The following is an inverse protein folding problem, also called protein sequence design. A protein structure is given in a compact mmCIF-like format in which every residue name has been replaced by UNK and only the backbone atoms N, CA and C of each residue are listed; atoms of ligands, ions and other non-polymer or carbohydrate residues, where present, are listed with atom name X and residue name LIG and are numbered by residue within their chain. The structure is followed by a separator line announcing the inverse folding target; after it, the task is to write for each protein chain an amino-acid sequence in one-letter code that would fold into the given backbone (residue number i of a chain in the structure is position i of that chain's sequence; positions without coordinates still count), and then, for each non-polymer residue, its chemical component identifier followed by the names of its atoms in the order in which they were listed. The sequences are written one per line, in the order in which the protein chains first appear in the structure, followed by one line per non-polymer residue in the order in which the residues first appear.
data_IF_519061671397
#
_entry.id   IF_519061671397
#
_cell.length_a   1.000
_cell.length_b   1.000
_cell.length_c   1.000
_cell.angle_alpha   90.00
_cell.angle_beta   90.00
_cell.angle_gamma   90.00
#
_symmetry.space_group_name_H-M   'P 1'
#
loop_
_entity.id
_entity.type
_entity.pdbx_description
1 polymer ?
#
# COMPACT_ATOMS: atom_id res chain seq x y z
N UNK A 1 32.35 52.02 -10.07
CA UNK A 1 31.82 51.06 -10.61
C UNK A 1 33.17 50.78 -11.69
N UNK A 2 33.28 49.09 -11.90
CA UNK A 2 33.13 48.43 -11.81
C UNK A 2 33.43 46.83 -11.31
N UNK A 3 33.14 45.98 -10.07
CA UNK A 3 33.69 44.82 -10.28
C UNK A 3 33.25 43.48 -10.68
N UNK A 4 33.60 42.56 -11.61
CA UNK A 4 33.39 41.81 -11.91
C UNK A 4 33.85 40.79 -11.63
N UNK A 5 33.18 39.66 -10.78
CA UNK A 5 33.00 38.74 -10.26
C UNK A 5 32.73 37.41 -11.15
N UNK A 6 33.90 36.73 -11.74
CA UNK A 6 34.09 35.68 -12.26
C UNK A 6 33.97 34.51 -11.52
N UNK A 7 32.69 33.98 -11.34
CA UNK A 7 32.14 32.92 -11.44
C UNK A 7 32.67 31.77 -12.26
N UNK A 8 33.13 30.46 -11.62
CA UNK A 8 33.35 29.55 -12.43
C UNK A 8 32.26 28.49 -11.98
N UNK A 9 31.84 27.87 -13.42
CA UNK A 9 30.92 27.05 -13.29
C UNK A 9 31.26 25.63 -13.20
N UNK A 10 30.95 25.19 -11.68
CA UNK A 10 31.14 23.87 -11.23
C UNK A 10 29.77 23.29 -11.59
N UNK A 11 30.08 22.14 -12.40
CA UNK A 11 28.77 21.72 -12.31
C UNK A 11 29.12 19.90 -12.09
N UNK A 12 28.00 19.21 -12.09
CA UNK A 12 27.99 17.85 -11.62
C UNK A 12 29.51 16.88 -10.75
N UNK A 13 28.79 16.91 -10.03
CA UNK A 13 28.75 15.18 -8.86
C UNK A 13 28.66 15.52 -7.71
N UNK A 14 26.47 15.56 -7.25
CA UNK A 14 26.35 14.58 -5.92
C UNK A 14 25.72 13.72 -6.12
N UNK A 15 25.99 12.54 -6.28
CA UNK A 15 25.47 11.56 -5.92
C UNK A 15 25.39 11.75 -4.21
N UNK A 16 23.99 11.76 -3.95
CA UNK A 16 23.41 11.72 -3.04
C UNK A 16 23.62 9.81 -2.32
N UNK A 17 24.93 10.09 -1.73
CA UNK A 17 24.76 8.89 -0.56
C UNK A 17 23.68 9.27 0.43
N UNK A 18 22.36 8.27 -0.25
CA UNK A 18 21.27 8.22 0.87
C UNK A 18 21.72 7.05 1.58
N UNK A 19 23.10 7.33 2.82
CA UNK A 19 22.81 6.85 3.58
C UNK A 19 22.55 5.18 3.90
N UNK A 20 23.33 4.39 3.55
CA UNK A 20 22.93 2.85 4.87
C UNK A 20 22.47 2.95 6.05
N UNK A 21 22.86 3.39 7.00
CA UNK A 21 22.96 3.80 8.23
C UNK A 21 21.36 3.45 9.17
N UNK A 22 20.25 3.91 8.48
CA UNK A 22 18.79 3.74 8.83
C UNK A 22 18.25 2.24 8.31
N UNK A 23 19.13 1.14 9.10
CA UNK A 23 19.28 0.16 9.13
C UNK A 23 18.90 -0.74 10.53
N UNK A 24 19.55 0.03 11.83
CA UNK A 24 19.96 -0.85 12.77
C UNK A 24 19.09 -0.23 14.49
N UNK A 25 18.12 0.15 14.00
CA UNK A 25 16.99 0.63 15.56
C UNK A 25 15.70 0.28 15.29
N UNK A 26 14.97 -0.77 16.20
CA UNK A 26 14.08 -0.28 17.08
C UNK A 26 13.25 -1.13 16.14
N UNK A 27 12.29 -2.37 15.75
CA UNK A 27 11.39 -2.86 15.60
C UNK A 27 11.19 -4.53 15.75
N UNK A 28 10.92 -5.06 16.69
CA UNK A 28 11.13 -6.26 17.44
C UNK A 28 10.35 -7.06 16.37
N UNK A 29 10.17 -7.29 15.22
CA UNK A 29 10.01 -8.59 14.04
C UNK A 29 10.72 -9.49 13.68
N UNK A 30 10.62 -10.70 14.88
CA UNK A 30 11.26 -11.45 14.22
C UNK A 30 11.23 -12.42 12.86
N UNK A 31 10.97 -11.30 11.78
CA UNK A 31 11.05 -12.32 10.63
C UNK A 31 11.17 -10.65 9.77
N UNK A 32 12.66 -10.48 9.73
CA UNK A 32 12.80 -9.70 8.42
C UNK A 32 12.23 -10.19 7.27
N UNK A 33 11.17 -9.64 6.23
CA UNK A 33 10.70 -10.31 4.79
C UNK A 33 12.13 -10.37 3.97
N UNK A 34 12.20 -11.59 3.28
CA UNK A 34 13.71 -11.06 2.42
C UNK A 34 13.22 -10.86 0.98
N UNK A 35 13.14 -9.94 0.70
CA UNK A 35 12.78 -9.31 -0.46
C UNK A 35 12.65 -10.13 -1.94
N UNK A 36 13.55 -11.25 -2.09
CA UNK A 36 14.00 -12.09 -3.14
C UNK A 36 12.74 -13.60 -3.18
N UNK A 37 12.56 -13.58 -1.94
CA UNK A 37 11.11 -14.83 -2.09
C UNK A 37 10.05 -14.18 -2.59
N UNK A 38 9.74 -12.74 -1.91
CA UNK A 38 8.02 -12.07 -2.38
C UNK A 38 8.17 -11.71 -4.13
N UNK A 39 9.65 -11.46 -4.75
CA UNK A 39 9.62 -11.16 -5.87
C UNK A 39 10.09 -12.80 -6.67
N UNK A 40 10.23 -13.76 -6.76
CA UNK A 40 10.02 -14.86 -6.83
C UNK A 40 8.64 -15.39 -6.83
N UNK A 41 8.03 -15.51 -5.65
CA UNK A 41 6.44 -15.48 -6.21
C UNK A 41 5.62 -14.09 -6.85
N UNK A 42 5.74 -13.10 -7.15
CA UNK A 42 5.40 -12.25 -7.91
C UNK A 42 5.36 -12.51 -9.43
N UNK A 43 6.96 -12.80 -9.77
CA UNK A 43 7.37 -12.92 -10.91
C UNK A 43 6.73 -14.26 -11.34
N UNK A 44 6.45 -14.93 -10.90
CA UNK A 44 5.47 -16.70 -11.60
C UNK A 44 3.78 -16.13 -12.01
N UNK A 45 3.75 -15.10 -10.81
CA UNK A 45 2.06 -14.11 -11.23
C UNK A 45 2.34 -13.50 -12.65
N UNK A 46 3.80 -12.82 -13.16
CA UNK A 46 3.21 -11.97 -14.18
C UNK A 46 3.26 -12.25 -15.56
N UNK A 47 2.68 -13.52 -16.29
CA UNK A 47 2.40 -14.01 -17.34
C UNK A 47 1.12 -14.07 -17.49
N UNK A 48 -0.36 -13.76 -17.08
CA UNK A 48 -1.27 -13.79 -17.11
C UNK A 48 -1.90 -12.19 -17.10
N UNK A 49 -3.00 -12.68 -18.20
CA UNK A 49 -3.86 -11.25 -18.28
C UNK A 49 -4.82 -10.62 -16.38
N UNK A 50 -4.51 -9.66 -16.68
CA UNK A 50 -4.72 -8.52 -15.77
C UNK A 50 -5.93 -8.55 -14.66
N UNK A 51 -7.10 -8.72 -15.05
CA UNK A 51 -8.13 -8.66 -13.82
C UNK A 51 -8.65 -10.04 -13.18
N UNK A 52 -8.92 -11.03 -13.85
CA UNK A 52 -9.38 -12.34 -14.00
C UNK A 52 -8.08 -12.83 -12.83
N UNK A 53 -7.00 -12.34 -12.99
CA UNK A 53 -5.74 -13.19 -12.02
C UNK A 53 -5.26 -12.56 -10.87
N UNK A 54 -6.05 -11.46 -10.64
CA UNK A 54 -5.85 -10.49 -9.66
C UNK A 54 -6.99 -10.98 -8.38
N UNK A 55 -8.84 -11.75 -8.62
CA UNK A 55 -8.99 -12.27 -7.73
C UNK A 55 -8.16 -13.76 -7.71
N UNK A 56 -7.98 -14.32 -8.52
CA UNK A 56 -7.44 -15.44 -8.62
C UNK A 56 -5.67 -15.63 -7.99
N UNK A 57 -5.34 -14.28 -8.03
CA UNK A 57 -3.84 -14.14 -7.32
C UNK A 57 -3.97 -14.14 -5.86
N UNK A 58 -5.02 -13.05 -5.30
CA UNK A 58 -5.78 -12.83 -4.05
C UNK A 58 -6.18 -13.79 -3.03
N UNK A 59 -6.89 -14.87 -3.96
CA UNK A 59 -7.42 -16.15 -3.34
C UNK A 59 -6.28 -17.27 -3.37
N UNK A 60 -5.11 -17.06 -3.98
CA UNK A 60 -3.89 -17.85 -4.23
C UNK A 60 -3.19 -17.32 -2.64
N UNK A 61 -2.87 -16.25 -2.62
CA UNK A 61 -2.61 -15.78 -1.48
C UNK A 61 -3.16 -16.22 -0.46
N UNK A 62 -4.64 -16.45 -0.61
CA UNK A 62 -5.34 -16.65 0.56
C UNK A 62 -5.94 -15.16 1.04
N UNK A 63 -5.76 -14.13 0.07
CA UNK A 63 -6.94 -12.62 0.75
C UNK A 63 -8.19 -13.07 0.31
N UNK A 64 -8.87 -12.42 1.02
CA UNK A 64 -10.26 -12.43 1.16
C UNK A 64 -11.02 -11.23 -0.34
N UNK A 65 -11.07 -12.26 -1.28
CA UNK A 65 -11.37 -11.32 -2.93
C UNK A 65 -12.62 -11.43 -2.76
N UNK A 66 -13.47 -10.62 -2.84
CA UNK A 66 -14.62 -10.79 -3.28
C UNK A 66 -15.24 -9.15 -4.51
N UNK A 67 -15.68 -9.77 -5.75
CA UNK A 67 -15.49 -8.78 -6.90
C UNK A 67 -16.79 -8.13 -6.30
N UNK A 68 -17.08 -7.13 -6.15
CA UNK A 68 -18.05 -6.21 -5.70
C UNK A 68 -19.30 -5.60 -6.85
N UNK A 69 -20.18 -4.96 -6.85
CA UNK A 69 -21.13 -4.35 -7.39
C UNK A 69 -20.55 -2.96 -7.08
N UNK A 70 -20.02 -2.74 -8.01
CA UNK A 70 -19.50 -1.04 -8.07
C UNK A 70 -20.82 -0.33 -7.65
N UNK A 71 -20.60 0.28 -6.06
CA UNK A 71 -21.37 1.21 -5.61
C UNK A 71 -20.87 1.89 -6.49
N UNK A 72 -21.71 3.13 -6.20
CA UNK A 72 -21.50 4.53 -7.16
C UNK A 72 -20.69 5.35 -6.32
N UNK A 73 -19.38 5.16 -5.98
CA UNK A 73 -18.58 5.78 -5.71
C UNK A 73 -17.17 6.45 -6.52
N UNK A 74 -17.57 6.47 -7.64
CA UNK A 74 -16.69 6.83 -8.92
C UNK A 74 -16.77 8.41 -8.98
N UNK A 75 -15.77 9.10 -8.35
CA UNK A 75 -15.64 10.44 -8.72
C UNK A 75 -15.15 10.34 -10.38
N UNK A 76 -15.99 10.06 -11.45
CA UNK A 76 -15.35 10.29 -12.78
C UNK A 76 -14.79 11.47 -13.08
N UNK A 77 -14.64 12.78 -12.44
CA UNK A 77 -14.36 13.60 -12.85
C UNK A 77 -12.71 14.06 -12.80
N UNK A 78 -11.93 13.00 -12.00
CA UNK A 78 -10.47 13.40 -11.70
C UNK A 78 -9.45 12.73 -12.39
N UNK A 79 -10.13 11.55 -13.12
CA UNK A 79 -8.82 10.28 -12.90
C UNK A 79 -7.88 9.24 -12.54
N UNK A 80 -8.24 9.90 -11.25
CA UNK A 80 -7.55 9.19 -10.09
C UNK A 80 -8.70 7.96 -9.88
N UNK A 81 -7.47 6.74 -9.38
CA UNK A 81 -7.90 5.57 -8.66
C UNK A 81 -7.67 5.83 -6.92
N UNK A 82 -9.06 5.44 -7.01
CA UNK A 82 -9.55 5.80 -5.42
C UNK A 82 -9.60 4.07 -4.66
N UNK A 83 -9.18 4.17 -3.08
CA UNK A 83 -8.94 3.22 -2.29
C UNK A 83 -9.44 4.07 -1.33
N UNK A 84 -10.95 2.59 -0.92
CA UNK A 84 -11.59 3.31 0.44
C UNK A 84 -10.90 2.30 1.47
N UNK A 85 -10.45 2.21 2.34
CA UNK A 85 -10.30 1.81 3.57
C UNK A 85 -11.10 1.61 5.29
N UNK A 86 -11.60 0.47 5.19
CA UNK A 86 -12.54 0.55 7.00
C UNK A 86 -11.58 -0.57 7.58
N UNK A 87 -11.65 -0.58 9.30
CA UNK A 87 -11.00 -1.43 9.78
C UNK A 87 -11.68 -1.03 11.33
N UNK A 88 -11.44 -2.63 12.34
CA UNK A 88 -11.98 -2.73 13.32
C UNK A 88 -10.80 -3.35 14.28
N UNK A 89 -10.12 -2.55 14.35
CA UNK A 89 -8.76 -3.35 15.49
C UNK A 89 -8.44 -3.43 16.45
N UNK A 90 -7.94 -4.37 17.31
CA UNK A 90 -8.21 -4.50 18.80
C UNK A 90 -6.13 -4.45 19.22
N UNK A 91 -5.62 -3.83 19.71
CA UNK A 91 -4.04 -3.84 20.03
C UNK A 91 -4.05 -3.89 22.03
N UNK A 92 -4.25 -6.08 21.58
CA UNK A 92 -4.27 -5.92 23.56
C UNK A 92 -2.98 -5.51 24.09
N UNK A 93 -1.54 -5.33 23.57
CA UNK A 93 -0.61 -4.57 24.49
C UNK A 93 -0.38 -3.49 24.82
N UNK A 94 -1.58 -2.35 23.87
CA UNK A 94 -2.24 -1.45 24.10
C UNK A 94 -2.91 -1.01 24.29
N UNK A 95 -3.74 -2.12 25.43
CA UNK A 95 -5.06 -2.00 25.61
C UNK A 95 -6.00 -0.65 24.61
N UNK A 96 -5.66 -0.94 23.52
CA UNK A 96 -5.78 0.17 22.63
C UNK A 96 -7.41 -0.38 21.60
N UNK A 97 -8.53 0.55 20.85
CA UNK A 97 -9.21 -0.37 19.70
C UNK A 97 -9.32 0.77 19.04
N UNK A 98 -8.69 0.49 17.28
CA UNK A 98 -8.97 1.43 16.76
C UNK A 98 -10.34 1.33 15.49
N UNK A 99 -10.96 2.52 15.09
CA UNK A 99 -11.98 2.10 14.00
C UNK A 99 -11.77 3.19 13.05
N UNK A 100 -12.23 2.65 11.65
CA UNK A 100 -12.19 3.39 10.79
C UNK A 100 -13.40 3.23 9.86
N UNK A 101 -14.77 3.84 9.39
CA UNK A 101 -15.63 3.47 8.66
C UNK A 101 -15.32 3.43 7.38
N UNK A 102 -14.38 4.24 6.35
CA UNK A 102 -14.31 3.71 5.22
C UNK A 102 -13.77 5.10 4.90
N UNK A 103 -12.22 5.12 5.03
CA UNK A 103 -11.74 6.71 4.55
C UNK A 103 -11.06 6.20 3.09
N UNK A 104 -11.48 7.55 2.46
CA UNK A 104 -10.98 7.39 0.95
C UNK A 104 -9.90 7.71 1.07
N UNK A 105 -8.66 7.12 -0.01
CA UNK A 105 -7.47 7.62 -0.64
C UNK A 105 -7.21 7.63 -2.12
N UNK A 106 -6.77 8.81 -2.33
CA UNK A 106 -6.94 8.86 -4.54
C UNK A 106 -5.69 8.86 -4.85
N UNK A 107 -5.12 8.29 -5.35
CA UNK A 107 -3.66 8.36 -6.20
C UNK A 107 -2.94 9.49 -6.77
N UNK A 108 -2.02 9.64 -6.44
CA UNK A 108 -1.01 11.28 -6.15
C UNK A 108 -1.10 11.23 -5.42
N UNK A 109 -1.46 11.29 -4.02
CA UNK A 109 -1.20 11.62 -2.87
C UNK A 109 0.09 11.08 -2.16
N UNK A 110 0.25 11.72 -0.61
CA UNK A 110 1.09 11.56 -0.01
C UNK A 110 1.05 10.18 1.12
N UNK A 111 1.96 9.21 1.25
CA UNK A 111 2.12 8.08 1.87
C UNK A 111 2.11 8.90 3.52
N UNK A 112 1.28 8.04 4.71
CA UNK A 112 1.45 8.65 5.92
C UNK A 112 2.62 8.23 6.66
N UNK A 113 3.92 9.28 6.78
CA UNK A 113 5.09 9.05 7.32
C UNK A 113 5.52 7.74 8.28
N UNK A 114 4.63 7.40 9.36
CA UNK A 114 4.54 7.00 10.47
C UNK A 114 4.24 5.27 9.92
N UNK A 115 4.32 5.17 8.55
CA UNK A 115 3.32 3.89 7.83
C UNK A 115 4.27 2.95 6.84
N UNK A 116 5.25 4.51 6.53
CA UNK A 116 6.31 4.03 5.14
C UNK A 116 7.34 3.20 5.56
N UNK A 117 7.77 2.54 6.97
CA UNK A 117 9.26 1.73 7.38
C UNK A 117 8.75 0.31 6.53
N UNK A 118 7.28 0.10 7.41
CA UNK A 118 7.12 -1.50 7.48
C UNK A 118 6.38 -1.94 5.81
N UNK A 119 5.97 -0.81 4.92
CA UNK A 119 5.59 -1.75 3.52
C UNK A 119 6.17 -0.54 2.61
N UNK A 120 6.56 -1.56 1.48
CA UNK A 120 7.27 -1.26 0.62
C UNK A 120 6.37 -1.50 -0.61
N UNK A 121 6.18 -0.37 -1.68
CA UNK A 121 6.00 -0.23 -3.17
C UNK A 121 7.04 -0.72 -3.90
N UNK A 122 6.63 -2.56 -4.18
CA UNK A 122 7.91 -2.87 -5.09
C UNK A 122 7.79 -1.72 -6.93
N UNK A 123 8.24 -1.28 -6.87
CA UNK A 123 8.18 -0.86 -8.29
C UNK A 123 8.53 -1.78 -9.44
N UNK A 124 7.89 -2.07 -10.53
CA UNK A 124 7.68 -3.10 -11.41
C UNK A 124 8.35 -2.35 -12.94
N UNK A 125 7.87 -0.84 -12.77
CA UNK A 125 8.23 -0.38 -14.28
C UNK A 125 8.34 1.38 -13.93
N UNK A 126 7.35 2.01 -12.89
CA UNK A 126 6.67 2.99 -12.35
C UNK A 126 7.12 3.16 -10.59
N UNK A 127 7.44 3.98 -10.23
CA UNK A 127 6.89 4.55 -8.53
C UNK A 127 5.57 4.18 -8.58
N UNK A 128 5.61 3.45 -7.39
CA UNK A 128 3.99 3.12 -7.20
C UNK A 128 3.58 3.21 -5.75
N UNK A 129 4.77 3.99 -5.07
CA UNK A 129 4.19 4.78 -3.55
C UNK A 129 3.33 5.65 -2.95
N UNK A 130 2.34 5.57 -4.50
CA UNK A 130 1.56 7.23 -4.26
C UNK A 130 0.13 6.29 -5.39
N UNK A 131 -0.02 4.43 -5.40
CA UNK A 131 -1.12 4.14 -5.55
C UNK A 131 -2.23 4.00 -4.20
N UNK A 132 -3.36 4.22 -4.68
CA UNK A 132 -4.28 4.62 -3.43
C UNK A 132 -4.18 3.30 -2.71
N UNK A 133 -3.78 2.17 -2.93
CA UNK A 133 -3.96 0.76 -1.83
C UNK A 133 -2.76 1.16 -1.19
N UNK A 134 -1.80 1.70 -1.73
CA UNK A 134 -0.46 1.94 -0.62
C UNK A 134 -1.31 2.66 0.28
N UNK A 135 -1.22 4.13 -0.36
CA UNK A 135 -1.08 5.21 0.47
C UNK A 135 -2.78 4.40 1.90
N UNK A 136 -3.54 3.83 1.39
CA UNK A 136 -4.67 3.30 1.90
C UNK A 136 -4.00 2.64 3.49
N UNK A 137 -3.56 1.60 2.76
CA UNK A 137 -2.06 0.57 3.38
C UNK A 137 -1.62 1.10 4.91
N UNK A 138 -0.36 2.07 4.48
CA UNK A 138 0.50 2.86 5.29
C UNK A 138 -0.56 3.92 6.13
N UNK A 139 -2.06 4.17 5.77
CA UNK A 139 -2.49 4.81 6.59
C UNK A 139 -2.90 3.87 7.63
N UNK A 140 -3.20 2.68 8.02
CA UNK A 140 -3.77 1.85 8.60
C UNK A 140 -2.38 1.42 9.57
N UNK A 141 -1.52 1.28 8.98
CA UNK A 141 0.10 0.65 9.82
C UNK A 141 0.36 2.02 10.63
N UNK A 142 0.13 3.37 10.19
CA UNK A 142 0.40 4.27 10.72
C UNK A 142 -0.33 4.46 12.04
N UNK A 143 -1.39 4.51 11.81
CA UNK A 143 -2.12 4.36 12.75
C UNK A 143 -2.13 3.37 13.74
N UNK A 144 -1.79 2.26 13.66
CA UNK A 144 -1.76 0.85 14.38
C UNK A 144 -0.39 1.63 15.36
N UNK A 145 0.56 2.41 14.41
CA UNK A 145 1.96 2.64 15.05
C UNK A 145 1.92 3.52 16.33
N UNK A 146 0.82 4.56 16.10
CA UNK A 146 0.45 5.77 17.30
C UNK A 146 -0.48 5.51 17.88
N UNK A 147 -1.15 3.91 17.63
CA UNK A 147 -1.59 3.61 19.14
C UNK A 147 -0.94 2.80 20.21
N UNK A 148 0.09 1.99 19.40
CA UNK A 148 1.08 1.32 20.11
C UNK A 148 2.25 1.55 20.89
N UNK A 149 2.44 3.42 20.69
CA UNK A 149 3.37 4.05 21.20
C UNK A 149 4.92 3.42 21.17
N UNK A 150 5.55 3.93 21.68
CA UNK A 150 7.19 3.33 21.55
C UNK A 150 7.34 2.25 22.71
N UNK A 151 8.24 0.82 21.83
CA UNK A 151 8.75 0.09 23.03
C UNK A 151 7.46 -0.66 22.77
N UNK A 152 6.37 -0.97 21.79
CA UNK A 152 5.50 -2.15 22.39
C UNK A 152 5.10 -2.49 20.55
N UNK A 153 5.23 -4.23 20.91
CA UNK A 153 4.83 -4.78 19.45
C UNK A 153 3.75 -4.49 18.45
N UNK A 154 3.76 -4.15 17.41
CA UNK A 154 2.39 -4.32 16.58
C UNK A 154 2.09 -5.22 16.24
N UNK A 155 2.96 -6.54 15.85
CA UNK A 155 2.58 -7.24 15.29
C UNK A 155 1.32 -8.01 16.40
N UNK A 156 1.19 -7.68 17.58
CA UNK A 156 -0.30 -8.30 17.95
C UNK A 156 -1.88 -7.54 18.06
N UNK A 157 -1.67 -6.96 17.05
CA UNK A 157 -2.71 -6.15 16.42
C UNK A 157 -3.55 -7.23 15.86
N UNK A 158 -4.91 -7.17 16.24
CA UNK A 158 -6.13 -8.31 15.45
C UNK A 158 -7.54 -7.58 14.94
N UNK A 159 -7.73 -8.09 14.38
CA UNK A 159 -9.59 -7.82 13.73
C UNK A 159 -9.40 -7.91 12.75
N UNK A 160 -10.13 -6.64 11.81
CA UNK A 160 -9.73 -6.66 10.11
C UNK A 160 -10.13 -5.58 9.85
N UNK A 161 -9.04 -5.89 8.45
CA UNK A 161 -9.40 -4.54 7.07
C UNK A 161 -9.83 -4.55 6.12
N UNK A 162 -10.54 -3.67 5.76
CA UNK A 162 -11.49 -4.07 4.16
C UNK A 162 -10.46 -2.85 3.31
N UNK A 163 -10.10 -3.22 2.14
CA UNK A 163 -10.17 -2.06 1.21
C UNK A 163 -11.30 -3.03 -0.09
N UNK A 164 -11.30 -1.46 -0.01
CA UNK A 164 -12.53 -1.60 -2.35
C UNK A 164 -11.34 -0.15 -2.54
N UNK A 165 -10.95 -0.67 -3.90
CA UNK A 165 -10.52 0.10 -5.23
C UNK A 165 -11.37 0.16 -5.96
N UNK A 166 -11.32 1.67 -6.53
CA UNK A 166 -11.91 1.54 -7.88
C UNK A 166 -11.40 0.91 -9.31
N UNK A 167 -10.34 0.19 -8.76
CA UNK A 167 -9.84 -0.43 -10.35
C UNK A 167 -9.01 -1.67 -9.63
N UNK A 168 -8.90 -2.53 -10.35
CA UNK A 168 -8.02 -3.75 -10.37
C UNK A 168 -6.36 -3.21 -9.78
N UNK A 169 -6.33 -3.56 -8.30
CA UNK A 169 -5.65 -3.93 -7.89
C UNK A 169 -3.88 -4.15 -8.84
N UNK A 170 -3.00 -3.45 -9.28
CA UNK A 170 -1.77 -3.56 -9.52
C UNK A 170 -0.69 -4.73 -8.79
N UNK A 171 0.07 -5.51 -9.74
CA UNK A 171 1.20 -6.75 -9.06
C UNK A 171 1.66 -5.43 -7.77
N UNK A 172 1.88 -4.44 -8.05
CA UNK A 172 3.03 -3.80 -7.09
C UNK A 172 1.86 -3.43 -5.73
N UNK A 173 0.97 -3.65 -5.98
CA UNK A 173 0.16 -3.16 -4.70
C UNK A 173 -0.43 -4.43 -3.81
N UNK A 174 -0.64 -5.60 -4.92
CA UNK A 174 -0.48 -7.05 -4.15
C UNK A 174 0.21 -6.95 -3.40
N UNK A 175 1.74 -6.91 -4.15
CA UNK A 175 3.09 -6.87 -3.10
C UNK A 175 2.82 -6.42 -1.95
N UNK A 176 2.44 -4.60 -1.62
CA UNK A 176 2.05 -4.66 -0.09
C UNK A 176 1.07 -4.96 0.57
N UNK A 177 0.20 -5.65 0.24
CA UNK A 177 -0.80 -6.77 0.78
C UNK A 177 -0.30 -7.59 1.27
N UNK A 178 0.57 -8.49 0.59
CA UNK A 178 1.03 -9.40 1.54
C UNK A 178 2.06 -8.86 2.23
N UNK A 179 2.69 -8.09 2.53
CA UNK A 179 3.97 -7.21 2.97
C UNK A 179 3.23 -7.22 4.23
N UNK A 180 1.20 -6.50 4.35
CA UNK A 180 0.64 -6.01 5.04
C UNK A 180 0.66 -7.37 6.30
N UNK A 181 -0.13 -8.68 5.35
CA UNK A 181 -0.86 -10.00 6.33
C UNK A 181 0.21 -10.41 6.62
N UNK A 182 2.06 -10.46 6.41
CA UNK A 182 3.07 -10.85 6.94
C UNK A 182 3.31 -10.37 8.37
N UNK A 183 3.13 -8.78 8.01
CA UNK A 183 3.50 -8.08 9.22
C UNK A 183 2.35 -8.31 10.76
N UNK A 184 0.95 -8.29 10.15
CA UNK A 184 0.15 -8.28 11.25
C UNK A 184 -0.71 -9.86 10.40
N UNK A 185 -0.62 -10.67 11.13
CA UNK A 185 -0.70 -11.98 10.76
C UNK A 185 -2.51 -12.64 11.66
N UNK A 186 -2.99 -11.73 12.76
CA UNK A 186 -3.79 -11.30 13.56
C UNK A 186 -4.53 -10.87 12.85
N UNK A 187 -4.78 -10.31 11.72
CA UNK A 187 -5.33 -8.66 11.07
C UNK A 187 -5.86 -9.66 9.56
N UNK A 188 -7.19 -9.99 9.69
CA UNK A 188 -7.94 -10.13 8.38
C UNK A 188 -8.01 -8.98 6.94
N UNK A 189 -7.08 -9.39 6.05
CA UNK A 189 -6.96 -8.72 4.87
C UNK A 189 -8.40 -8.91 4.36
N UNK A 190 -9.79 -7.97 4.06
CA UNK A 190 -10.10 -8.27 2.39
C UNK A 190 -10.34 -7.42 1.90
N UNK A 191 -10.26 -7.69 0.20
CA UNK A 191 -9.71 -6.67 -0.57
C UNK A 191 -10.88 -7.29 -1.73
N UNK A 192 -11.90 -5.95 -2.19
CA UNK A 192 -12.68 -6.02 -3.41
C UNK A 192 -12.18 -4.51 -4.27
N UNK A 193 -12.61 -4.66 -5.38
CA UNK A 193 -12.35 -3.45 -6.58
C UNK A 193 -13.57 -3.57 -7.38
N UNK A 194 -13.65 -3.12 -8.47
CA UNK A 194 -14.43 -2.41 -9.10
C UNK A 194 -13.52 -3.31 -10.91
N UNK A 195 -14.10 -3.77 -11.75
CA UNK A 195 -14.18 -4.27 -12.63
C UNK A 195 -14.53 -3.20 -13.70
N UNK A 196 -13.39 -2.51 -13.96
CA UNK A 196 -13.61 -1.43 -15.26
C UNK A 196 -14.11 -2.19 -16.80
N UNK A 197 -14.55 -3.01 -16.69
CA UNK A 197 -15.16 -3.81 -18.32
C UNK A 197 -16.73 -4.21 -17.27
N UNK A 198 -17.38 -4.01 -16.36
CA UNK A 198 -18.69 -3.80 -15.98
C UNK A 198 -19.11 -2.58 -16.43
N UNK A 199 -18.76 -1.28 -16.62
CA UNK A 199 -19.50 -0.64 -16.51
C UNK A 199 -19.59 0.20 -17.85
N UNK A 200 -19.04 -0.99 -18.69
CA UNK A 200 -19.03 -0.50 -20.10
C UNK A 200 -20.87 -1.58 -20.53
N UNK A 201 -21.71 -0.54 -19.79
CA UNK A 201 -23.37 -0.90 -20.90
C UNK A 201 -23.35 -0.31 -22.22
N UNK A 202 -23.93 -1.47 -22.61
CA UNK A 202 -24.43 -1.48 -24.01
C UNK A 202 -25.03 -0.23 -24.68
N UNK A 203 -24.47 0.45 -25.95
CA UNK A 203 -24.35 1.57 -26.59
C UNK A 203 -26.00 0.99 -26.58
N UNK A 204 -27.23 1.67 -26.70
CA UNK A 204 -28.25 1.80 -27.16
C UNK A 204 -28.37 1.92 -28.95
N UNK A 205 -28.89 0.56 -29.54
CA UNK A 205 -29.13 0.55 -30.97
C UNK A 205 -30.06 1.88 -31.39
#
# INVERSE_FOLDING_TARGET
MTMSWAVRPALLQSKHLLDRRILTQGLGLKRKIRPANLLKRLRAIQSLREAYLTTSALQQLGLGATEGPAEDWMDQSTGQVLCSVSYDLRIPGAGATLREPGRVHASGGRPDADGLDLLRAVALRFPRDRDAEFLALTSVVAAIRRAVGPGLEMSEAEGSVRLHASHVPCLSCLGVMVQFREAFPKIELKVSFDDARSAVGEKPA
#
